data_IF_545152858581
#
_entry.id   IF_545152858581
#
_cell.length_a   1.000
_cell.length_b   1.000
_cell.length_c   1.000
_cell.angle_alpha   90.00
_cell.angle_beta   90.00
_cell.angle_gamma   90.00
#
_symmetry.space_group_name_H-M   'P 1'
#
loop_
_entity.id
_entity.type
_entity.pdbx_description
1 polymer ?
#
# COMPACT_ATOMS: atom_id res chain seq x y z
N UNK A 1 18.58 -11.96 -10.01
CA UNK A 1 18.44 -11.34 -8.91
C UNK A 1 19.05 -12.36 -7.75
N UNK A 2 19.97 -12.38 -7.23
CA UNK A 2 20.05 -13.71 -6.46
C UNK A 2 18.71 -14.12 -6.03
N UNK A 3 18.73 -15.43 -5.00
CA UNK A 3 17.40 -16.05 -4.48
C UNK A 3 17.35 -15.54 -3.06
N UNK A 4 18.87 -14.84 -2.34
CA UNK A 4 18.62 -14.24 -1.15
C UNK A 4 17.61 -13.50 -1.14
N UNK A 5 17.13 -12.05 -2.09
CA UNK A 5 16.29 -11.29 -1.98
C UNK A 5 14.54 -11.61 -2.11
N UNK A 6 14.59 -12.82 -2.40
CA UNK A 6 13.17 -13.54 -3.10
C UNK A 6 13.42 -14.79 -2.32
N UNK A 7 13.51 -15.99 -2.60
CA UNK A 7 13.41 -17.56 -2.49
C UNK A 7 13.36 -17.71 -1.35
N UNK A 8 14.47 -17.34 -1.24
CA UNK A 8 15.28 -17.83 0.61
C UNK A 8 13.94 -17.07 1.96
N UNK A 9 14.17 -15.87 1.29
CA UNK A 9 12.86 -15.09 2.18
C UNK A 9 11.37 -15.52 2.43
N UNK A 10 11.39 -16.25 1.30
CA UNK A 10 9.57 -16.74 1.23
C UNK A 10 9.84 -17.88 1.97
N UNK A 11 10.98 -18.57 2.10
CA UNK A 11 11.15 -19.99 2.77
C UNK A 11 11.79 -19.51 3.98
N UNK A 12 12.30 -18.61 4.64
CA UNK A 12 12.55 -18.40 5.88
C UNK A 12 10.66 -17.55 6.42
N UNK A 13 10.16 -17.06 5.70
CA UNK A 13 8.56 -16.78 6.13
C UNK A 13 7.89 -17.83 6.12
N UNK A 14 8.15 -19.32 5.61
CA UNK A 14 6.95 -20.41 5.58
C UNK A 14 7.69 -21.32 6.69
N UNK A 15 8.88 -21.24 7.00
CA UNK A 15 9.65 -21.84 7.67
C UNK A 15 9.79 -21.24 9.54
N UNK A 16 9.23 -20.19 9.48
CA UNK A 16 9.26 -19.54 10.70
C UNK A 16 7.46 -19.47 11.30
N UNK A 17 6.71 -19.83 10.37
CA UNK A 17 5.09 -20.11 10.80
C UNK A 17 4.98 -20.69 11.41
N UNK A 18 6.34 -21.77 12.11
CA UNK A 18 5.74 -22.51 13.34
C UNK A 18 6.08 -21.38 14.72
N UNK A 19 6.52 -20.39 14.18
CA UNK A 19 6.81 -19.14 15.48
C UNK A 19 5.63 -17.85 15.84
N UNK A 20 4.25 -18.23 15.43
CA UNK A 20 3.33 -17.38 15.44
C UNK A 20 2.99 -16.44 16.60
N UNK A 21 3.75 -16.91 18.03
CA UNK A 21 3.70 -16.52 19.07
C UNK A 21 4.52 -15.08 18.92
N UNK A 22 5.43 -14.98 17.74
CA UNK A 22 6.63 -14.10 18.15
C UNK A 22 5.40 -12.57 17.40
N UNK A 23 6.07 -11.68 18.77
CA UNK A 23 5.26 -10.33 18.76
C UNK A 23 6.50 -9.29 18.58
N UNK A 24 5.93 -8.05 17.55
CA UNK A 24 6.74 -6.62 17.72
C UNK A 24 6.50 -6.32 18.66
N UNK A 25 7.21 -5.11 19.07
CA UNK A 25 7.58 -4.69 20.14
C UNK A 25 6.75 -3.90 21.24
N UNK A 26 5.59 -3.86 20.19
CA UNK A 26 3.98 -3.44 20.31
C UNK A 26 3.40 -4.40 20.48
N UNK A 27 3.29 -5.86 20.63
CA UNK A 27 2.78 -6.43 20.99
C UNK A 27 1.92 -6.56 19.61
N UNK A 28 2.40 -5.99 18.47
CA UNK A 28 1.00 -7.19 17.00
C UNK A 28 2.44 -8.03 16.35
N UNK A 29 1.41 -9.45 15.83
CA UNK A 29 2.23 -10.75 15.83
C UNK A 29 2.76 -10.25 14.06
N UNK A 30 4.02 -10.54 14.32
CA UNK A 30 4.87 -10.53 13.17
C UNK A 30 4.50 -10.78 11.90
N UNK A 31 4.24 -12.35 11.85
CA UNK A 31 3.59 -13.17 10.36
C UNK A 31 1.80 -12.00 9.95
N UNK A 32 1.32 -11.53 10.85
CA UNK A 32 0.28 -10.81 10.16
C UNK A 32 0.19 -9.67 9.45
N UNK A 33 1.56 -8.83 10.41
CA UNK A 33 2.20 -7.64 9.32
C UNK A 33 3.19 -7.75 8.61
N UNK A 34 4.14 -8.81 8.23
CA UNK A 34 3.95 -9.62 7.35
C UNK A 34 3.06 -9.23 5.93
N UNK A 35 1.92 -10.37 6.17
CA UNK A 35 0.51 -10.50 5.40
C UNK A 35 0.23 -9.30 4.96
N UNK A 36 -0.25 -8.37 6.08
CA UNK A 36 -1.15 -6.87 5.76
C UNK A 36 -0.11 -6.19 4.37
N UNK A 37 1.37 -6.13 4.49
CA UNK A 37 2.29 -5.49 3.91
C UNK A 37 2.77 -6.10 2.65
N UNK A 38 2.27 -7.35 2.11
CA UNK A 38 2.41 -8.28 1.49
C UNK A 38 2.42 -8.18 0.19
N UNK A 39 2.29 -6.84 -0.58
CA UNK A 39 2.20 -6.74 -2.09
C UNK A 39 3.01 -6.79 -2.63
N UNK A 40 4.00 -6.64 -2.32
CA UNK A 40 5.53 -7.50 -3.25
C UNK A 40 5.30 -8.80 -3.55
N UNK A 41 4.86 -9.80 -2.35
CA UNK A 41 4.44 -11.21 -3.11
C UNK A 41 3.21 -11.25 -4.08
N UNK A 42 2.00 -10.80 -3.94
CA UNK A 42 1.08 -10.55 -4.80
C UNK A 42 1.80 -10.58 -6.23
N UNK A 43 2.58 -9.12 -6.58
CA UNK A 43 3.03 -8.44 -7.70
C UNK A 43 3.80 -9.49 -8.53
N UNK A 44 4.63 -10.01 -7.53
CA UNK A 44 5.83 -11.14 -8.17
C UNK A 44 5.11 -12.49 -8.11
N UNK A 45 3.90 -13.28 -7.55
CA UNK A 45 3.29 -14.38 -7.96
C UNK A 45 2.63 -13.88 -9.57
N UNK A 46 1.86 -12.83 -9.81
CA UNK A 46 1.47 -12.68 -11.06
C UNK A 46 2.89 -12.80 -12.07
N UNK A 47 3.85 -12.02 -11.95
CA UNK A 47 4.56 -12.32 -12.51
C UNK A 47 5.71 -13.14 -12.98
N UNK A 48 5.22 -14.50 -11.65
CA UNK A 48 6.26 -15.58 -12.00
C UNK A 48 5.01 -16.55 -12.21
N UNK A 49 3.78 -16.17 -12.84
CA UNK A 49 2.59 -17.32 -13.09
C UNK A 49 3.09 -17.87 -14.49
N UNK A 50 2.46 -19.43 -14.76
CA UNK A 50 2.94 -19.51 -16.14
C UNK A 50 1.68 -18.45 -17.05
N UNK A 51 2.59 -18.51 -18.04
CA UNK A 51 1.33 -17.61 -18.70
C UNK A 51 0.11 -18.34 -19.64
N UNK A 52 -0.34 -20.03 -19.43
CA UNK A 52 -1.13 -20.42 -19.43
C UNK A 52 -2.46 -20.14 -17.78
N UNK A 53 -1.75 -19.62 -17.30
CA UNK A 53 -2.47 -19.65 -15.89
C UNK A 53 -2.73 -18.08 -15.51
N UNK A 54 -1.69 -16.94 -16.47
CA UNK A 54 -2.22 -15.79 -16.12
C UNK A 54 -3.60 -15.20 -16.63
N UNK A 55 -4.21 -14.18 -15.73
CA UNK A 55 -5.34 -13.42 -16.71
C UNK A 55 -5.42 -12.37 -17.17
N UNK A 56 -3.77 -11.72 -16.32
CA UNK A 56 -3.84 -10.03 -16.16
C UNK A 56 -2.89 -10.19 -17.62
N UNK A 57 -3.61 -8.85 -18.48
CA UNK A 57 -3.05 -8.73 -19.85
C UNK A 57 -2.35 -6.94 -19.88
N UNK A 58 -2.48 -6.09 -18.42
CA UNK A 58 -1.76 -4.88 -18.70
C UNK A 58 0.00 -4.89 -18.45
N UNK A 59 0.07 -6.08 -17.94
CA UNK A 59 1.68 -6.25 -18.01
C UNK A 59 1.59 -7.68 -18.96
N UNK A 60 3.36 -7.59 -19.66
CA UNK A 60 3.87 -8.33 -20.01
C UNK A 60 5.13 -8.75 -19.31
N UNK A 61 5.56 -9.72 -19.35
CA UNK A 61 6.99 -10.41 -18.39
C UNK A 61 8.19 -10.46 -19.98
N UNK A 62 8.76 -10.14 -19.95
CA UNK A 62 9.97 -10.11 -21.12
C UNK A 62 11.12 -10.23 -20.51
N UNK A 63 12.05 -11.12 -21.32
CA UNK A 63 13.05 -11.85 -20.58
C UNK A 63 14.40 -11.32 -21.02
N UNK A 64 14.36 -10.35 -21.86
CA UNK A 64 15.04 -9.19 -23.08
C UNK A 64 15.53 -7.83 -22.45
N UNK A 65 15.95 -7.47 -21.36
CA UNK A 65 16.42 -5.47 -21.14
C UNK A 65 16.07 -4.70 -21.99
N UNK A 66 16.57 -4.52 -23.70
CA UNK A 66 16.25 -3.74 -24.26
C UNK A 66 14.67 -4.23 -24.94
N UNK A 67 13.56 -4.87 -24.74
CA UNK A 67 12.16 -5.09 -24.75
C UNK A 67 11.19 -4.34 -23.54
N UNK A 68 12.34 -4.20 -22.59
CA UNK A 68 11.28 -3.81 -21.33
C UNK A 68 11.31 -2.41 -21.36
N UNK A 69 9.96 -1.98 -20.55
CA UNK A 69 9.35 -0.54 -20.45
C UNK A 69 9.86 -0.22 -18.80
N UNK A 70 10.53 -1.09 -18.37
CA UNK A 70 10.79 -1.49 -17.02
C UNK A 70 10.99 -2.25 -16.10
N UNK A 71 11.86 -2.23 -15.15
CA UNK A 71 12.40 -3.14 -14.66
C UNK A 71 11.36 -3.41 -12.81
N UNK A 72 10.73 -4.93 -13.15
CA UNK A 72 10.82 -4.99 -11.50
C UNK A 72 11.60 -5.55 -10.54
N UNK A 73 11.85 -5.19 -9.47
CA UNK A 73 13.07 -5.05 -8.84
C UNK A 73 12.28 -6.24 -7.56
N UNK A 74 12.33 -7.60 -7.56
CA UNK A 74 11.21 -8.79 -6.86
C UNK A 74 12.06 -8.20 -5.65
N UNK A 75 12.27 -7.85 -4.56
CA UNK A 75 12.89 -7.74 -3.13
C UNK A 75 11.70 -7.80 -2.44
N UNK A 76 11.37 -8.81 -1.23
CA UNK A 76 10.53 -9.08 -0.39
C UNK A 76 10.95 -8.09 1.14
N UNK A 77 11.05 -7.01 1.05
CA UNK A 77 11.61 -6.16 2.13
C UNK A 77 11.04 -5.89 3.02
N UNK A 78 9.51 -6.17 3.42
CA UNK A 78 8.62 -6.40 4.64
C UNK A 78 9.34 -7.83 5.58
N UNK A 79 9.42 -8.46 4.73
CA UNK A 79 9.95 -10.12 5.55
C UNK A 79 10.84 -9.83 5.85
N UNK A 80 12.42 -9.21 5.05
CA UNK A 80 13.75 -9.47 5.26
C UNK A 80 13.23 -8.17 6.65
N UNK A 81 12.66 -7.27 6.71
CA UNK A 81 12.43 -6.45 8.31
C UNK A 81 12.12 -7.03 9.08
N UNK A 82 11.25 -8.21 9.09
CA UNK A 82 10.34 -8.58 10.34
C UNK A 82 11.29 -9.85 10.53
N UNK A 83 11.71 -10.83 9.90
CA UNK A 83 12.47 -12.04 9.87
C UNK A 83 13.99 -12.29 10.37
N UNK A 84 14.65 -11.13 9.60
CA UNK A 84 16.10 -10.95 9.66
C UNK A 84 16.36 -10.14 11.17
N UNK A 85 17.87 -10.49 11.64
CA UNK A 85 18.49 -9.35 12.93
C UNK A 85 18.52 -8.36 12.20
N UNK A 86 18.57 -7.45 12.96
CA UNK A 86 18.94 -5.78 12.24
C UNK A 86 19.74 -5.86 11.64
N UNK A 87 20.72 -6.15 11.72
CA UNK A 87 22.42 -6.01 10.97
C UNK A 87 22.44 -6.59 9.82
N UNK A 88 21.98 -8.12 9.57
CA UNK A 88 21.38 -9.05 8.93
C UNK A 88 20.59 -8.35 7.59
N UNK A 89 19.36 -7.97 7.93
CA UNK A 89 18.94 -7.33 7.13
C UNK A 89 19.72 -5.78 6.66
N UNK A 90 19.89 -4.98 7.16
CA UNK A 90 20.98 -3.71 6.96
C UNK A 90 22.13 -3.82 5.60
N UNK A 91 22.91 -5.46 6.14
CA UNK A 91 23.67 -6.27 5.56
C UNK A 91 22.75 -6.57 3.77
N UNK A 92 21.58 -7.44 3.92
CA UNK A 92 20.91 -7.78 2.92
C UNK A 92 20.64 -6.22 2.24
N UNK A 93 20.20 -5.58 2.73
CA UNK A 93 19.91 -4.10 1.67
C UNK A 93 21.09 -3.29 1.30
N UNK A 94 22.00 -3.78 1.88
CA UNK A 94 23.33 -3.03 1.08
C UNK A 94 23.74 -4.04 0.01
N UNK A 95 23.45 -5.10 0.12
CA UNK A 95 23.65 -6.00 -1.02
C UNK A 95 23.00 -5.97 -2.29
N UNK A 96 21.69 -6.45 -1.96
CA UNK A 96 20.47 -5.85 -2.91
C UNK A 96 20.80 -4.03 -3.66
N UNK A 97 20.83 -3.18 -2.86
CA UNK A 97 21.27 -2.12 -3.15
C UNK A 97 22.46 -2.68 -4.15
N UNK A 98 23.75 -2.84 -4.24
CA UNK A 98 24.87 -3.04 -4.92
C UNK A 98 24.27 -3.71 -5.77
N UNK A 99 24.08 -4.69 -5.88
CA UNK A 99 23.51 -5.83 -7.07
C UNK A 99 22.57 -5.17 -8.01
N UNK A 100 21.59 -4.05 -8.04
CA UNK A 100 20.73 -3.40 -8.65
C UNK A 100 21.33 -2.31 -9.20
N UNK A 101 21.91 -1.68 -9.14
CA UNK A 101 22.72 -0.12 -8.83
C UNK A 101 23.82 -0.99 -10.09
N UNK A 102 24.53 -2.13 -10.08
CA UNK A 102 25.84 -2.03 -10.93
C UNK A 102 24.94 -2.68 -12.03
N UNK A 103 23.98 -3.02 -12.89
CA UNK A 103 23.22 -3.81 -13.83
C UNK A 103 23.18 -2.31 -15.05
N UNK A 104 23.52 -2.80 -16.18
CA UNK A 104 23.45 -2.01 -17.08
C UNK A 104 22.13 -1.30 -17.23
N UNK A 105 20.69 -2.10 -17.06
CA UNK A 105 19.23 -0.77 -16.71
C UNK A 105 19.27 -0.37 -16.26
N UNK A 106 19.55 -0.35 -14.66
CA UNK A 106 20.32 0.62 -14.10
C UNK A 106 20.95 1.79 -14.19
N UNK A 107 22.23 1.67 -14.83
CA UNK A 107 23.22 2.47 -15.21
C UNK A 107 22.29 4.11 -16.38
N UNK A 108 21.87 3.11 -17.24
CA UNK A 108 20.79 3.73 -18.23
C UNK A 108 19.92 4.67 -17.84
N UNK A 109 19.04 4.41 -16.86
CA UNK A 109 17.82 5.23 -15.69
C UNK A 109 18.41 5.82 -14.55
N UNK A 110 19.13 5.75 -14.04
CA UNK A 110 19.39 6.22 -12.90
C UNK A 110 18.20 5.66 -11.93
N UNK A 111 18.07 4.48 -12.52
CA UNK A 111 16.63 3.19 -11.69
C UNK A 111 15.79 4.20 -12.06
N UNK A 112 15.21 4.94 -12.55
CA UNK A 112 13.99 5.62 -13.02
C UNK A 112 12.97 4.68 -13.74
N UNK A 113 13.44 3.72 -14.11
CA UNK A 113 12.25 2.65 -14.75
C UNK A 113 12.11 1.52 -13.87
N UNK A 114 12.76 1.78 -12.97
CA UNK A 114 12.95 0.15 -11.93
C UNK A 114 11.94 0.55 -11.00
N UNK A 115 10.87 -0.25 -10.66
CA UNK A 115 10.38 -0.53 -9.54
C UNK A 115 10.39 -1.46 -8.93
N UNK A 116 10.40 -0.86 -7.24
CA UNK A 116 10.63 -1.06 -5.75
C UNK A 116 9.71 -1.38 -4.37
N UNK A 117 9.30 -2.48 -4.32
CA UNK A 117 8.33 -3.06 -3.57
C UNK A 117 8.85 -2.00 -2.14
N UNK A 118 8.68 -1.15 -1.69
CA UNK A 118 8.53 -0.80 -0.28
C UNK A 118 7.52 -0.03 0.63
N UNK A 119 6.70 -1.47 0.43
CA UNK A 119 5.08 -0.74 1.60
C UNK A 119 5.22 -0.92 2.46
N UNK A 120 6.07 -1.74 3.55
CA UNK A 120 6.02 -1.29 4.62
C UNK A 120 7.13 0.40 5.28
N UNK A 121 7.04 0.95 6.02
CA UNK A 121 7.02 2.42 6.37
C UNK A 121 8.75 2.02 6.63
N UNK A 122 9.40 1.05 7.67
CA UNK A 122 10.47 0.84 8.03
C UNK A 122 11.26 -0.40 7.47
N UNK A 123 10.68 -0.99 6.39
CA UNK A 123 11.63 -1.94 5.34
C UNK A 123 12.20 -0.59 4.46
N UNK A 124 13.72 -1.48 3.92
CA UNK A 124 14.74 -0.61 3.48
C UNK A 124 14.82 0.98 3.68
N UNK A 125 14.54 1.26 4.72
CA UNK A 125 14.50 2.86 5.12
C UNK A 125 16.09 3.56 5.11
N UNK A 126 17.10 2.22 5.15
CA UNK A 126 18.79 2.92 4.84
C UNK A 126 19.18 2.89 4.55
N UNK A 127 18.65 2.60 2.62
CA UNK A 127 19.18 2.52 1.51
C UNK A 127 18.44 3.41 0.88
N UNK A 128 17.28 3.58 1.45
CA UNK A 128 15.74 4.18 0.07
C UNK A 128 16.56 5.56 -0.20
N UNK A 129 17.68 6.53 0.33
CA UNK A 129 17.83 7.55 -0.48
C UNK A 129 18.73 7.09 -1.79
N UNK A 130 19.67 6.09 -2.10
CA UNK A 130 20.15 5.80 -3.20
C UNK A 130 19.26 5.60 -4.36
N UNK A 131 18.06 5.14 -3.88
CA UNK A 131 16.79 4.39 -4.88
C UNK A 131 15.84 5.23 -5.11
N UNK A 132 15.94 6.63 -4.35
CA UNK A 132 14.66 7.93 -4.59
C UNK A 132 14.15 8.12 -5.83
N UNK A 133 14.96 7.77 -7.06
CA UNK A 133 14.61 8.12 -8.42
C UNK A 133 13.67 6.78 -9.29
N UNK A 134 13.76 5.81 -8.29
CA UNK A 134 12.99 4.61 -8.86
C UNK A 134 11.27 4.91 -8.27
N UNK A 135 10.55 3.58 -8.37
CA UNK A 135 8.85 3.98 -8.99
C UNK A 135 9.02 3.31 -7.23
N UNK A 136 8.40 3.77 -6.86
CA UNK A 136 8.36 2.79 -5.28
C UNK A 136 6.77 2.44 -5.08
N UNK A 137 6.40 1.42 -4.85
CA UNK A 137 5.51 0.76 -4.16
C UNK A 137 5.39 0.79 -2.75
N UNK A 138 4.08 1.98 -2.12
CA UNK A 138 4.14 2.07 -1.09
C UNK A 138 2.62 2.30 -0.36
N UNK A 139 2.31 2.14 0.83
CA UNK A 139 0.95 2.42 1.66
C UNK A 139 0.64 3.34 1.54
N UNK A 140 1.11 4.69 1.68
CA UNK A 140 0.44 6.17 1.43
C UNK A 140 1.96 7.01 1.25
N UNK A 141 2.15 8.28 0.99
CA UNK A 141 2.80 9.26 0.92
C UNK A 141 2.88 10.14 2.17
N UNK A 142 3.36 9.77 2.95
CA UNK A 142 3.77 11.10 4.51
C UNK A 142 4.87 11.76 3.86
N UNK A 143 4.32 12.92 2.91
CA UNK A 143 4.76 14.39 2.56
C UNK A 143 5.69 14.91 3.82
N UNK A 144 5.16 14.89 5.15
CA UNK A 144 5.39 15.86 6.70
C UNK A 144 6.68 15.63 6.94
N UNK A 145 7.74 14.44 6.16
CA UNK A 145 9.05 14.23 6.81
C UNK A 145 9.25 13.35 7.64
N UNK A 146 8.11 12.67 8.48
CA UNK A 146 8.20 11.52 9.58
C UNK A 146 8.88 10.32 8.82
N UNK A 147 8.15 9.95 7.74
CA UNK A 147 8.59 8.33 7.43
C UNK A 147 9.65 8.53 5.91
N UNK A 148 8.64 9.45 4.94
CA UNK A 148 9.67 10.24 3.92
C UNK A 148 10.58 11.59 4.42
N UNK A 149 11.59 11.23 3.93
CA UNK A 149 12.05 12.88 3.41
C UNK A 149 11.92 13.79 2.51
N UNK A 150 11.24 15.07 2.46
CA UNK A 150 10.91 16.33 1.85
C UNK A 150 11.82 15.35 0.44
N UNK A 151 11.07 15.22 -0.89
CA UNK A 151 11.48 15.25 -1.88
C UNK A 151 11.70 13.70 -2.28
N UNK A 152 11.98 12.84 -1.48
CA UNK A 152 11.56 11.27 -1.74
C UNK A 152 10.60 10.41 -2.68
N UNK A 153 9.17 10.82 -2.00
CA UNK A 153 8.04 10.36 -2.89
C UNK A 153 7.05 11.49 -3.45
N UNK A 154 6.85 11.47 -4.50
CA UNK A 154 5.95 11.76 -5.51
C UNK A 154 5.12 11.36 -6.11
N UNK A 155 3.92 11.58 -5.96
CA UNK A 155 2.72 11.16 -7.30
C UNK A 155 2.77 10.79 -8.56
N UNK A 156 3.70 11.48 -9.64
CA UNK A 156 3.46 11.92 -10.87
C UNK A 156 4.67 10.29 -11.07
N UNK A 157 5.26 9.57 -9.87
CA UNK A 157 6.26 8.54 -10.20
C UNK A 157 5.97 7.02 -9.30
N UNK A 158 5.69 7.78 -8.04
CA UNK A 158 5.26 6.69 -7.28
C UNK A 158 3.90 6.22 -7.38
N UNK A 159 3.32 4.91 -6.77
CA UNK A 159 2.16 3.83 -6.68
C UNK A 159 2.11 3.43 -5.58
N UNK A 160 0.50 4.66 -4.64
CA UNK A 160 0.34 4.21 -3.46
C UNK A 160 -0.56 2.23 -3.86
N UNK A 161 -0.44 1.56 -2.99
CA UNK A 161 -1.18 0.12 -2.81
C UNK A 161 -1.96 -0.24 -1.65
N UNK A 162 -2.93 -0.62 -1.78
CA UNK A 162 -4.07 -1.10 -0.78
C UNK A 162 -3.35 -2.08 0.40
N UNK A 163 -3.37 -1.93 1.43
CA UNK A 163 -2.95 -3.25 2.49
C UNK A 163 -3.87 -4.50 2.48
N UNK A 164 -3.42 -5.42 2.32
CA UNK A 164 -4.31 -6.72 2.36
C UNK A 164 -5.15 -6.34 3.94
N UNK A 165 -6.68 -6.19 3.62
CA UNK A 165 -7.53 -6.69 4.49
C UNK A 165 -7.49 -7.55 5.50
N UNK A 166 -7.06 -7.06 7.16
CA UNK A 166 -6.98 -8.38 7.83
C UNK A 166 -8.24 -9.07 8.25
N UNK A 167 -9.27 -8.57 7.33
CA UNK A 167 -10.81 -9.50 8.02
C UNK A 167 -11.60 -9.80 6.80
N UNK A 168 -12.70 -10.59 6.80
CA UNK A 168 -12.89 -11.97 5.89
C UNK A 168 -14.11 -10.72 4.90
N UNK A 169 -14.22 -11.25 3.15
CA UNK A 169 -15.16 -10.25 2.85
C UNK A 169 -16.63 -10.64 3.06
N UNK A 170 -16.73 -9.79 3.09
CA UNK A 170 -18.35 -9.85 3.25
C UNK A 170 -18.77 -9.66 1.61
N UNK A 171 -19.32 -10.14 1.71
CA UNK A 171 -19.90 -10.53 0.28
C UNK A 171 -21.04 -10.08 0.06
N UNK A 172 -21.72 -10.23 -0.99
CA UNK A 172 -23.35 -9.84 -1.67
C UNK A 172 -24.05 -9.96 -0.82
N UNK A 173 -24.33 -11.76 -0.42
CA UNK A 173 -25.18 -12.22 0.67
C UNK A 173 -24.97 -11.82 2.19
N UNK A 174 -23.59 -11.68 2.74
CA UNK A 174 -23.74 -11.39 3.67
C UNK A 174 -24.12 -9.75 4.01
N UNK A 175 -23.88 -9.18 2.75
CA UNK A 175 -24.37 -7.25 3.14
C UNK A 175 -25.96 -7.02 3.11
N UNK A 176 -26.23 -8.42 2.34
CA UNK A 176 -28.08 -8.29 2.58
C UNK A 176 -28.28 -8.80 3.95
N UNK A 177 -27.75 -9.71 4.33
CA UNK A 177 -27.56 -11.12 6.01
C UNK A 177 -27.79 -9.63 7.45
N UNK A 178 -26.66 -8.93 7.01
CA UNK A 178 -26.44 -7.92 7.68
C UNK A 178 -27.26 -6.56 7.93
N UNK A 179 -27.23 -6.12 6.81
CA UNK A 179 -28.70 -5.03 6.38
C UNK A 179 -28.91 -4.46 7.34
N UNK A 180 -30.16 -5.43 7.98
CA UNK A 180 -30.99 -5.14 9.20
C UNK A 180 -30.37 -5.33 10.79
N UNK A 181 -29.02 -6.16 10.67
CA UNK A 181 -28.45 -5.80 12.09
C UNK A 181 -27.65 -4.43 12.14
N UNK A 182 -27.58 -3.69 11.20
CA UNK A 182 -26.45 -2.32 11.94
C UNK A 182 -27.18 -1.65 12.39
N UNK A 183 -27.13 -1.75 13.61
CA UNK A 183 -27.52 -0.88 14.58
C UNK A 183 -26.69 0.30 15.47
N UNK A 184 -25.10 0.22 14.82
CA UNK A 184 -24.06 0.66 15.17
C UNK A 184 -24.08 1.73 14.54
N UNK A 185 -24.12 3.03 15.09
CA UNK A 185 -24.13 4.15 13.65
C UNK A 185 -22.66 4.11 13.65
N UNK A 186 -21.44 4.29 14.36
CA UNK A 186 -20.04 4.87 14.13
C UNK A 186 -19.55 3.99 15.11
N UNK A 187 -18.54 3.09 14.47
CA UNK A 187 -17.26 2.19 15.13
C UNK A 187 -15.88 2.60 14.85
N UNK A 188 -15.24 2.12 15.76
CA UNK A 188 -13.97 2.25 15.67
C UNK A 188 -13.40 0.76 16.52
N UNK A 189 -12.18 0.51 16.11
CA UNK A 189 -11.07 -0.68 17.18
C UNK A 189 -10.25 -0.84 16.35
N UNK A 190 -9.38 -0.32 17.46
CA UNK A 190 -7.58 -0.51 17.13
C UNK A 190 -6.61 0.60 18.44
N UNK A 191 -5.71 0.68 18.28
CA UNK A 191 -4.92 2.04 19.30
C UNK A 191 -5.78 3.10 19.40
N UNK A 192 -6.04 3.58 20.49
CA UNK A 192 -6.93 4.72 20.84
C UNK A 192 -5.71 6.07 21.09
N UNK A 193 -4.17 5.38 20.91
CA UNK A 193 -3.06 6.64 21.81
C UNK A 193 -2.41 6.30 20.39
N UNK A 194 -1.75 6.87 19.39
CA UNK A 194 -0.99 6.96 18.43
C UNK A 194 0.02 8.30 17.65
N UNK A 195 1.47 8.29 17.60
CA UNK A 195 2.00 9.44 17.38
C UNK A 195 2.18 9.76 16.21
N UNK A 196 2.22 11.32 15.98
CA UNK A 196 2.41 11.82 14.63
C UNK A 196 0.78 12.28 14.09
N UNK A 197 0.48 11.82 13.03
CA UNK A 197 -1.28 12.56 12.24
C UNK A 197 -1.83 11.58 13.60
N UNK A 198 -1.45 10.52 14.24
CA UNK A 198 -2.86 9.46 14.89
C UNK A 198 -2.89 10.18 16.57
N UNK A 199 -2.42 11.43 16.36
CA UNK A 199 -2.82 11.94 17.70
C UNK A 199 -4.29 12.28 17.55
N UNK A 200 -4.99 12.41 16.41
CA UNK A 200 -6.60 13.01 16.86
C UNK A 200 -7.11 11.42 17.35
N UNK A 201 -6.97 10.33 17.11
CA UNK A 201 -7.87 10.02 17.77
C UNK A 201 -7.69 9.21 19.54
N UNK A 202 -7.25 10.43 20.18
CA UNK A 202 -7.16 10.30 21.72
C UNK A 202 -8.11 11.37 21.73
N UNK A 203 -8.44 12.59 20.66
CA UNK A 203 -9.32 13.48 20.78
C UNK A 203 -10.82 13.16 20.28
N UNK A 204 -10.96 11.81 18.91
CA UNK A 204 -11.72 11.71 18.46
C UNK A 204 -12.82 10.84 20.07
N UNK A 205 -12.04 10.11 20.83
CA UNK A 205 -12.33 9.36 21.93
C UNK A 205 -12.84 10.46 22.65
N UNK A 206 -12.36 11.32 23.33
CA UNK A 206 -12.76 12.39 24.41
C UNK A 206 -13.95 12.85 23.57
N UNK A 207 -13.89 13.18 22.74
CA UNK A 207 -15.84 13.38 21.62
C UNK A 207 -16.80 12.19 21.82
N UNK A 208 -16.25 11.42 21.67
CA UNK A 208 -16.98 10.76 20.87
C UNK A 208 -17.78 9.73 21.68
N UNK A 209 -17.07 9.55 23.13
CA UNK A 209 -17.43 8.61 24.43
C UNK A 209 -18.90 8.78 24.86
N UNK A 210 -19.52 10.00 24.67
CA UNK A 210 -20.85 10.06 25.59
C UNK A 210 -21.47 9.95 24.39
N UNK A 211 -21.74 9.59 23.27
CA UNK A 211 -22.08 9.79 22.47
C UNK A 211 -23.24 8.03 22.38
N UNK A 212 -24.23 8.46 21.84
CA UNK A 212 -25.34 7.04 21.75
C UNK A 212 -24.88 6.42 20.95
N UNK A 213 -25.14 5.16 20.34
CA UNK A 213 -24.73 4.16 19.33
C UNK A 213 -23.59 3.81 18.52
N UNK A 214 -22.33 4.53 19.26
CA UNK A 214 -21.42 5.03 18.88
C UNK A 214 -20.49 3.80 19.83
N UNK A 215 -19.32 3.15 19.24
CA UNK A 215 -18.39 1.98 19.60
C UNK A 215 -17.08 2.50 19.59
N UNK A 216 -16.65 2.75 20.52
CA UNK A 216 -14.84 3.08 20.14
C UNK A 216 -14.11 2.28 21.16
N UNK A 217 -13.06 1.34 20.90
CA UNK A 217 -12.95 0.86 21.97
C UNK A 217 -11.28 0.33 21.52
N UNK A 218 -10.31 0.09 22.46
CA UNK A 218 -8.80 -0.50 22.66
C UNK A 218 -8.75 -1.62 21.59
N UNK A 219 -7.99 -1.97 20.70
CA UNK A 219 -7.62 -3.01 19.97
C UNK A 219 -7.30 -4.30 20.51
N UNK A 220 -7.14 -5.58 20.07
CA UNK A 220 -6.21 -6.43 20.43
C UNK A 220 -5.79 -6.91 19.99
N UNK A 221 -4.66 -8.31 20.17
CA UNK A 221 -4.11 -8.49 18.98
C UNK A 221 -4.58 -10.15 18.55
N UNK A 222 -4.34 -10.81 17.82
CA UNK A 222 -4.16 -12.18 17.47
C UNK A 222 -6.07 -12.58 16.74
N UNK A 223 -5.97 -14.00 16.83
CA UNK A 223 -7.62 -13.79 16.25
C UNK A 223 -8.72 -13.57 16.77
N UNK A 224 -8.88 -13.73 18.16
CA UNK A 224 -9.80 -12.35 18.79
C UNK A 224 -10.25 -11.20 18.53
N UNK A 225 -8.96 -9.96 18.35
CA UNK A 225 -9.30 -9.20 18.31
C UNK A 225 -9.80 -8.94 17.05
N UNK A 226 -9.40 -9.59 15.47
CA UNK A 226 -9.75 -9.91 14.18
C UNK A 226 -11.07 -10.02 14.50
N UNK A 227 -11.90 -11.08 14.93
CA UNK A 227 -13.17 -11.27 15.20
C UNK A 227 -13.85 -10.30 15.56
N UNK A 228 -13.15 -9.80 16.91
CA UNK A 228 -14.30 -8.39 17.21
C UNK A 228 -14.27 -7.69 16.56
N UNK A 229 -13.28 -6.54 16.01
CA UNK A 229 -13.21 -6.12 14.65
C UNK A 229 -14.10 -6.41 13.47
N UNK A 230 -13.94 -7.72 12.80
CA UNK A 230 -15.15 -7.72 12.19
C UNK A 230 -16.67 -8.17 12.36
N UNK A 231 -16.87 -8.51 13.52
CA UNK A 231 -18.02 -8.70 13.91
C UNK A 231 -19.00 -6.95 14.21
N UNK A 232 -17.53 -5.90 15.19
CA UNK A 232 -17.71 -4.52 15.10
C UNK A 232 -18.67 -4.30 13.71
N UNK A 233 -17.42 -4.01 12.66
CA UNK A 233 -17.41 -3.46 11.37
C UNK A 233 -18.73 -3.82 10.66
N UNK A 234 -19.49 -5.29 11.29
CA UNK A 234 -20.46 -5.78 10.21
C UNK A 234 -21.98 -5.40 10.81
N UNK A 235 -22.14 -4.84 12.18
CA UNK A 235 -23.17 -4.74 12.60
C UNK A 235 -22.56 -2.73 12.76
N UNK A 236 -22.23 -2.12 12.01
CA UNK A 236 -22.21 -0.92 12.18
C UNK A 236 -22.44 -0.27 10.49
N UNK A 237 -22.84 1.15 10.84
CA UNK A 237 -23.17 1.76 9.47
C UNK A 237 -22.28 2.27 8.55
N UNK A 238 -21.33 3.08 10.08
CA UNK A 238 -20.03 3.79 9.78
C UNK A 238 -19.06 3.45 10.35
N UNK A 239 -17.66 3.53 9.82
CA UNK A 239 -16.34 2.96 10.24
C UNK A 239 -15.47 3.95 10.56
N UNK A 240 -15.03 4.49 11.28
CA UNK A 240 -14.00 5.34 11.65
C UNK A 240 -12.70 5.16 10.61
N UNK A 241 -12.34 5.85 10.29
CA UNK A 241 -10.53 5.25 9.50
C UNK A 241 -9.80 6.73 9.89
N UNK A 242 -9.53 7.50 11.09
CA UNK A 242 -8.52 8.61 11.64
C UNK A 242 -6.80 7.93 10.85
N UNK A 243 -6.03 9.08 10.64
CA UNK A 243 -4.52 8.53 10.43
C UNK A 243 -4.37 7.69 11.59
N UNK A 244 -3.09 7.20 11.49
CA UNK A 244 -2.17 6.38 12.53
C UNK A 244 -1.13 7.30 12.79
N UNK A 245 0.34 6.04 12.56
CA UNK A 245 1.79 7.08 12.98
C UNK A 245 1.63 6.90 11.67
N UNK A 246 1.38 6.19 10.08
CA UNK A 246 0.94 7.39 9.02
C UNK A 246 -0.03 7.65 8.30
N UNK A 247 -0.31 8.69 7.54
CA UNK A 247 -1.53 9.19 6.79
C UNK A 247 -2.38 7.70 6.63
N UNK A 248 -1.82 6.90 6.39
CA UNK A 248 -2.90 5.89 6.15
C UNK A 248 -3.06 5.28 7.16
N UNK A 249 -4.50 4.04 6.88
CA UNK A 249 -4.75 3.14 7.56
C UNK A 249 -5.13 1.87 7.09
N UNK A 250 -4.79 0.51 7.34
CA UNK A 250 -5.67 -0.80 6.96
C UNK A 250 -6.63 -1.14 6.90
N UNK A 251 -7.19 -0.36 8.27
CA UNK A 251 -8.42 -0.33 8.83
C UNK A 251 -9.66 0.32 7.31
N UNK A 252 -9.18 0.98 6.70
CA UNK A 252 -9.62 1.22 5.53
C UNK A 252 -10.20 0.68 4.89
N UNK A 253 -9.19 -0.48 4.82
CA UNK A 253 -9.58 -1.74 3.61
C UNK A 253 -10.15 -2.46 4.36
N UNK A 254 -10.07 -2.81 5.83
CA UNK A 254 -11.22 -3.66 6.61
C UNK A 254 -13.11 -3.16 6.58
N UNK A 255 -13.33 -1.83 6.85
CA UNK A 255 -14.23 -1.52 6.26
C UNK A 255 -14.58 -2.01 5.20
N UNK A 256 -14.42 -1.82 4.13
CA UNK A 256 -14.32 -1.59 2.73
C UNK A 256 -14.82 -2.88 2.33
N UNK A 257 -14.12 -4.33 2.68
CA UNK A 257 -14.59 -5.44 2.94
C UNK A 257 -15.93 -5.97 3.34
N UNK A 258 -16.03 -5.19 4.59
CA UNK A 258 -17.26 -5.52 5.64
C UNK A 258 -18.11 -5.15 5.28
N UNK A 259 -18.30 -4.24 4.21
CA UNK A 259 -19.56 -3.21 3.84
C UNK A 259 -19.56 -2.04 5.05
N UNK A 260 -18.80 -2.06 5.77
CA UNK A 260 -18.53 -0.76 6.18
C UNK A 260 -18.19 0.90 5.91
N UNK A 261 -19.26 1.82 5.79
CA UNK A 261 -19.41 2.75 5.55
C UNK A 261 -17.56 3.50 6.13
N UNK A 262 -16.44 3.86 5.01
CA UNK A 262 -15.11 4.18 5.90
C UNK A 262 -15.81 5.77 5.91
N UNK A 263 -15.52 6.69 7.17
CA UNK A 263 -15.71 7.53 7.52
C UNK A 263 -13.74 7.97 7.80
N UNK A 264 -13.41 8.33 6.25
CA UNK A 264 -11.75 9.19 6.28
C UNK A 264 -11.76 10.18 7.33
N UNK A 265 -10.90 10.07 8.55
CA UNK A 265 -10.67 11.12 8.92
C UNK A 265 -8.72 12.19 8.22
N UNK A 266 -9.12 13.09 7.69
CA UNK A 266 -7.38 13.01 7.53
C UNK A 266 -7.76 14.23 6.10
N UNK A 267 -6.71 14.98 6.23
CA UNK A 267 -6.09 16.31 5.32
C UNK A 267 -5.36 16.10 4.34
N UNK A 268 -4.65 15.21 4.32
CA UNK A 268 -3.09 14.48 3.90
C UNK A 268 -3.04 13.13 3.25
N UNK A 269 -4.38 12.56 3.30
CA UNK A 269 -4.31 10.74 2.72
C UNK A 269 -4.40 10.76 1.16
N UNK A 270 -3.31 10.33 0.65
CA UNK A 270 -3.60 9.84 -0.53
C UNK A 270 -4.02 8.36 -0.56
N UNK A 271 -4.74 8.20 -1.81
CA UNK A 271 -5.44 6.90 -1.64
C UNK A 271 -4.83 5.71 -2.70
N UNK A 272 -4.97 4.62 -2.64
CA UNK A 272 -4.70 3.64 -3.55
C UNK A 272 -5.65 3.87 -5.13
N UNK A 273 -5.21 4.22 -6.36
CA UNK A 273 -5.83 3.80 -7.33
C UNK A 273 -6.71 4.89 -7.74
N UNK A 274 -6.73 6.23 -6.77
CA UNK A 274 -7.39 7.32 -6.87
C UNK A 274 -7.78 8.18 -8.28
N UNK A 275 -7.00 7.71 -8.97
CA UNK A 275 -6.87 7.98 -11.03
C UNK A 275 -7.78 7.27 -11.50
N UNK A 276 -8.33 5.73 -11.05
CA UNK A 276 -9.10 4.79 -11.64
C UNK A 276 -10.70 4.77 -10.47
N UNK A 277 -10.42 4.65 -9.25
CA UNK A 277 -11.38 4.56 -8.40
C UNK A 277 -12.01 5.78 -8.09
N UNK A 278 -13.22 6.35 -7.77
CA UNK A 278 -14.02 7.57 -7.35
C UNK A 278 -14.39 6.69 -6.12
N UNK A 279 -13.39 7.26 -4.87
CA UNK A 279 -13.60 6.91 -2.85
C UNK A 279 -15.02 7.52 -3.20
N UNK A 280 -15.31 8.60 -3.37
CA UNK A 280 -16.87 9.25 -2.70
C UNK A 280 -17.64 8.94 -3.22
N UNK A 281 -17.78 7.41 -4.18
CA UNK A 281 -18.64 6.64 -4.16
C UNK A 281 -18.90 5.42 -3.04
N UNK A 282 -17.92 5.25 -2.42
CA UNK A 282 -17.54 4.45 -1.25
C UNK A 282 -17.50 4.49 -0.32
N UNK A 283 -17.13 5.78 0.59
CA UNK A 283 -16.58 6.31 1.46
C UNK A 283 -16.94 7.86 1.89
N UNK A 284 -16.35 8.80 3.11
CA UNK A 284 -17.27 9.73 3.60
C UNK A 284 -15.85 10.41 3.97
N UNK A 285 -15.42 11.39 3.36
CA UNK A 285 -14.56 12.61 3.37
C UNK A 285 -14.54 13.71 4.90
N UNK A 286 -13.65 13.46 5.86
CA UNK A 286 -14.04 14.72 7.03
C UNK A 286 -12.72 15.20 7.16
N UNK A 287 -12.48 16.43 7.47
CA UNK A 287 -11.37 17.42 7.75
C UNK A 287 -10.97 17.21 8.98
N UNK A 288 -9.79 16.33 9.20
CA UNK A 288 -9.19 16.69 11.29
C UNK A 288 -10.02 17.79 11.65
N UNK A 289 -10.22 18.63 11.38
CA UNK A 289 -10.67 19.81 12.13
C UNK A 289 -12.39 19.61 12.78
N UNK A 290 -12.89 19.38 11.56
CA UNK A 290 -14.75 19.29 11.66
C UNK A 290 -14.67 18.09 12.67
N UNK A 291 -14.46 16.61 12.52
CA UNK A 291 -14.23 15.83 13.68
C UNK A 291 -13.93 16.04 15.01
N UNK A 292 -12.94 16.51 15.07
CA UNK A 292 -12.86 17.13 16.97
C UNK A 292 -14.07 18.34 17.12
N UNK A 293 -14.99 18.89 16.29
CA UNK A 293 -15.72 19.71 16.64
C UNK A 293 -16.87 19.39 17.78
N UNK A 294 -17.39 19.27 18.93
CA UNK A 294 -18.19 19.01 19.56
C UNK A 294 -19.23 18.96 18.94
N UNK A 295 -19.89 17.72 18.75
CA UNK A 295 -21.39 16.87 18.29
C UNK A 295 -21.22 17.16 16.58
N UNK A 296 -20.21 17.69 16.25
CA UNK A 296 -20.30 17.97 14.68
C UNK A 296 -20.26 16.73 13.83
N UNK A 297 -19.52 15.30 14.30
CA UNK A 297 -19.14 14.11 13.52
C UNK A 297 -20.88 13.75 13.62
N UNK A 298 -21.13 13.65 14.40
CA UNK A 298 -22.51 12.70 15.00
C UNK A 298 -23.56 12.98 14.13
N UNK A 299 -23.62 14.51 14.65
CA UNK A 299 -24.76 15.40 13.46
C UNK A 299 -24.52 14.71 12.19
N UNK A 300 -23.40 15.06 11.76
CA UNK A 300 -23.30 15.02 10.35
C UNK A 300 -23.83 13.37 9.90
N UNK A 301 -23.24 12.18 10.85
CA UNK A 301 -23.69 10.98 10.15
C UNK A 301 -24.91 10.50 10.63
N UNK A 302 -25.36 11.06 11.43
CA UNK A 302 -26.75 11.06 11.68
C UNK A 302 -27.68 11.54 10.87
N UNK A 303 -27.36 13.05 9.63
CA UNK A 303 -28.00 13.47 8.88
C UNK A 303 -28.02 13.49 7.54
N UNK A 304 -26.98 11.78 7.42
CA UNK A 304 -27.06 11.34 6.37
C UNK A 304 -28.29 10.77 5.53
N UNK A 305 -29.21 10.67 4.63
CA UNK A 305 -30.21 10.10 4.06
C UNK A 305 -29.79 8.31 4.10
N UNK A 306 -30.86 7.81 4.47
CA UNK A 306 -31.18 5.73 4.36
C UNK A 306 -30.65 5.81 2.55
N UNK A 307 -31.47 6.41 1.74
CA UNK A 307 -31.01 6.47 0.80
C UNK A 307 -29.46 6.55 -0.25
N UNK A 308 -28.72 7.54 0.54
CA UNK A 308 -27.46 7.59 0.15
C UNK A 308 -26.90 6.16 0.99
N UNK A 309 -26.76 5.96 2.19
CA UNK A 309 -26.39 5.09 3.04
C UNK A 309 -26.15 3.63 1.89
N UNK A 310 -27.24 3.45 1.36
CA UNK A 310 -27.59 1.97 1.21
C UNK A 310 -26.76 1.79 -0.37
N UNK A 311 -27.07 3.25 -1.40
CA UNK A 311 -26.13 3.33 -2.40
C UNK A 311 -24.66 3.57 -2.11
N UNK A 312 -23.47 3.65 -1.20
CA UNK A 312 -22.68 3.47 -0.53
C UNK A 312 -22.48 2.35 -0.83
N UNK A 313 -23.05 1.71 0.19
CA UNK A 313 -23.14 0.16 0.81
C UNK A 313 -23.28 -0.83 -0.29
N UNK A 314 -24.00 -0.41 -1.32
CA UNK A 314 -23.88 -1.54 -2.78
C UNK A 314 -22.95 -1.43 -3.36
N UNK A 315 -22.31 0.08 -3.32
CA UNK A 315 -20.70 0.62 -4.03
C UNK A 315 -19.86 -0.31 -3.38
N UNK A 316 -19.87 -0.48 -2.13
CA UNK A 316 -18.78 -1.27 -1.37
C UNK A 316 -18.92 -2.56 -1.65
N UNK A 317 -20.18 -3.52 -1.84
CA UNK A 317 -20.02 -4.80 -2.84
C UNK A 317 -19.17 -4.84 -4.03
N UNK A 318 -19.44 -3.59 -4.63
CA UNK A 318 -18.81 -3.49 -6.10
C UNK A 318 -17.66 -3.40 -6.42
N UNK A 319 -16.96 -2.69 -5.06
CA UNK A 319 -15.60 -2.29 -5.21
C UNK A 319 -14.55 -2.91 -4.22
N UNK A 320 -15.06 -3.77 -2.89
CA UNK A 320 -14.28 -4.65 -2.55
C UNK A 320 -13.59 -5.36 -3.33
N UNK A 321 -13.71 -5.67 -4.62
CA UNK A 321 -12.58 -6.71 -5.10
C UNK A 321 -11.46 -5.93 -5.51
N UNK A 322 -11.59 -4.58 -5.70
CA UNK A 322 -10.38 -3.69 -6.19
C UNK A 322 -9.29 -4.09 -5.13
N UNK A 323 -9.18 -4.51 -3.96
CA UNK A 323 -8.90 -4.54 -2.56
C UNK A 323 -8.47 -5.77 -2.25
N UNK A 324 -9.04 -6.52 -3.03
CA UNK A 324 -8.82 -8.01 -2.54
C UNK A 324 -7.62 -9.15 -3.72
N UNK A 325 -6.35 -8.83 -2.44
CA UNK A 325 -5.40 -9.75 -3.66
C UNK A 325 -5.61 -10.92 -3.95
N UNK A 326 -5.12 -12.11 -5.31
CA UNK A 326 -6.14 -13.12 -5.56
C UNK A 326 -4.80 -13.90 -6.30
N UNK A 327 -4.63 -14.71 -5.88
CA UNK A 327 -3.43 -16.02 -7.32
C UNK A 327 -4.10 -17.07 -7.60
N UNK A 328 -4.75 -17.23 -9.14
CA UNK A 328 -4.08 -15.93 -10.09
C UNK A 328 -4.83 -14.58 -9.79
N UNK A 329 -4.29 -13.84 -9.77
CA UNK A 329 -4.70 -12.44 -10.08
C UNK A 329 -5.54 -12.03 -10.65
N UNK A 330 -6.89 -11.14 -10.44
CA UNK A 330 -8.22 -11.13 -10.98
C UNK A 330 -8.25 -9.86 -12.23
N UNK A 331 -8.41 -9.84 -13.17
CA UNK A 331 -8.89 -8.54 -13.86
C UNK A 331 -10.12 -7.25 -12.64
N UNK A 332 -9.29 -6.40 -12.64
CA UNK A 332 -9.68 -5.14 -11.60
C UNK A 332 -9.56 -5.50 -10.42
N UNK A 333 -8.23 -6.57 -9.92
CA UNK A 333 -8.07 -6.65 -8.47
C UNK A 333 -6.84 -5.52 -8.39
N UNK A 334 -6.07 -5.78 -7.33
CA UNK A 334 -5.94 -5.12 -6.93
C UNK A 334 -3.57 -5.14 -7.53
N UNK A 335 -3.88 -6.41 -7.63
CA UNK A 335 -2.48 -6.55 -8.96
C UNK A 335 -2.66 -6.02 -9.99
N UNK A 336 -3.92 -5.93 -11.33
CA UNK A 336 -4.53 -5.83 -12.28
C UNK A 336 -3.93 -3.97 -11.79
N UNK A 337 -5.02 -3.38 -11.22
CA UNK A 337 -4.76 -2.05 -11.07
C UNK A 337 -3.58 -1.43 -10.53
N UNK A 338 -2.70 -1.78 -9.81
CA UNK A 338 -1.51 -1.71 -9.61
C UNK A 338 -0.66 -1.61 -10.90
N UNK A 339 -0.83 -3.02 -11.93
CA UNK A 339 0.10 -2.58 -13.13
C UNK A 339 -0.43 -1.69 -14.09
N UNK A 340 -1.69 -1.24 -14.02
CA UNK A 340 -2.20 -0.07 -14.77
C UNK A 340 -1.58 1.14 -14.22
N UNK A 341 -1.56 1.53 -13.11
CA UNK A 341 -1.06 3.06 -12.54
C UNK A 341 0.11 2.82 -13.05
N UNK A 342 1.47 1.76 -12.87
CA UNK A 342 2.54 2.13 -13.53
C UNK A 342 2.39 1.88 -15.03
N UNK A 343 1.59 1.33 -16.18
CA UNK A 343 1.57 1.61 -17.12
C UNK A 343 1.45 3.33 -17.28
N UNK A 344 0.25 3.52 -16.67
CA UNK A 344 -0.02 5.29 -16.46
C UNK A 344 1.43 6.26 -16.36
N UNK A 345 2.65 5.74 -15.76
CA UNK A 345 3.38 6.77 -15.42
C UNK A 345 4.57 6.59 -16.40
N UNK A 346 4.87 5.21 -17.22
CA UNK A 346 5.49 5.05 -18.32
C UNK A 346 5.73 6.11 -19.30
N UNK A 347 5.18 7.02 -19.61
CA UNK A 347 5.57 8.03 -20.79
C UNK A 347 5.80 9.08 -19.89
N UNK A 348 5.66 9.83 -18.36
CA UNK A 348 6.59 10.34 -18.15
C UNK A 348 7.77 9.96 -17.69
N UNK A 349 7.67 8.96 -16.96
CA UNK A 349 9.65 8.23 -15.92
C UNK A 349 10.31 8.17 -17.99
N UNK A 350 9.79 7.94 -19.14
CA UNK A 350 10.66 7.79 -20.17
C UNK A 350 10.74 9.41 -20.17
N UNK A 351 9.90 10.64 -20.46
CA UNK A 351 10.08 11.86 -20.22
C UNK A 351 11.20 12.54 -19.47
N UNK A 352 11.16 11.74 -18.22
CA UNK A 352 12.33 12.43 -16.61
C UNK A 352 13.46 11.76 -17.79
N UNK A 353 13.81 10.40 -17.93
CA UNK A 353 14.78 9.98 -18.67
C UNK A 353 15.47 10.82 -19.55
N UNK A 354 14.63 10.67 -21.06
CA UNK A 354 15.24 11.21 -21.94
C UNK A 354 15.90 12.92 -21.22
N UNK A 355 14.97 13.47 -20.68
CA UNK A 355 15.61 14.85 -20.09
C UNK A 355 16.30 15.06 -19.73
N UNK A 356 16.96 13.72 -18.43
CA UNK A 356 18.13 13.70 -17.78
C UNK A 356 19.57 13.17 -19.37
N UNK A 357 19.53 12.64 -20.18
CA UNK A 357 20.47 12.19 -20.73
C UNK A 357 20.48 13.35 -22.16
N UNK A 358 19.58 14.38 -22.46
CA UNK A 358 19.96 15.56 -22.94
C UNK A 358 21.53 16.06 -23.15
N UNK A 359 21.79 16.19 -21.59
CA UNK A 359 22.77 17.30 -21.56
C UNK A 359 23.96 15.79 -21.70
N UNK A 360 25.23 16.32 -22.17
CA UNK A 360 26.63 15.46 -22.23
C UNK A 360 27.12 15.73 -21.00
N UNK A 361 27.65 14.87 -20.89
CA UNK A 361 28.04 14.09 -19.32
C UNK A 361 29.38 15.29 -18.86
N UNK A 362 30.16 15.64 -19.28
CA UNK A 362 31.16 16.65 -19.45
C UNK A 362 30.59 18.03 -19.01
N UNK A 363 29.30 18.56 -19.78
CA UNK A 363 28.56 19.59 -19.55
C UNK A 363 28.03 19.53 -18.13
N UNK A 364 27.69 18.42 -17.53
CA UNK A 364 27.05 18.73 -16.45
C UNK A 364 28.07 19.18 -15.28
N UNK A 365 28.41 20.74 -15.21
CA UNK A 365 29.53 21.33 -14.43
C UNK A 365 29.02 21.65 -13.17
N UNK A 366 30.08 20.69 -12.43
CA UNK A 366 30.35 21.44 -10.95
C UNK A 366 29.13 22.21 -10.10
N UNK A 367 28.67 21.04 -9.23
CA UNK A 367 28.05 22.05 -8.12
C UNK A 367 27.91 21.19 -6.93
N UNK A 368 29.23 20.75 -6.63
CA UNK A 368 29.50 20.41 -5.34
C UNK A 368 31.01 20.29 -4.96
N UNK A 369 30.88 21.44 -3.86
CA UNK A 369 32.00 21.08 -2.61
C UNK A 369 33.49 21.98 -3.30
N UNK A 370 33.32 23.30 -2.57
CA UNK A 370 35.00 23.83 -2.27
C UNK A 370 34.71 23.97 -0.86
N UNK A 371 35.90 23.57 -0.09
CA UNK A 371 35.83 23.29 1.31
C UNK A 371 36.12 24.82 2.15
N UNK A 372 35.19 24.05 3.40
CA UNK A 372 34.92 25.75 4.38
C UNK A 372 35.32 26.93 4.37
N UNK A 373 34.57 28.14 4.33
CA UNK A 373 34.68 29.30 5.05
C UNK A 373 33.55 29.79 5.27
N UNK A 374 33.36 30.20 6.49
CA UNK A 374 31.97 31.03 7.01
C UNK A 374 32.15 31.92 6.53
N UNK A 375 30.89 32.33 5.45
CA UNK A 375 30.68 34.49 5.26
C UNK A 375 28.64 34.49 5.50
N UNK A 376 29.30 35.09 6.01
CA UNK A 376 28.14 36.04 6.72
C UNK A 376 26.66 36.39 5.27
N UNK A 377 25.80 36.98 5.79
CA UNK A 377 24.60 36.99 4.58
C UNK A 377 24.94 38.43 4.35
N UNK A 378 24.43 38.23 3.05
CA UNK A 378 24.73 39.50 2.45
C UNK A 378 23.77 39.72 1.46
N UNK A 379 22.85 40.37 1.37
CA UNK A 379 21.33 41.14 1.22
C UNK A 379 21.41 41.38 -0.50
N UNK A 380 20.54 40.67 -1.31
CA UNK A 380 19.71 41.35 -2.77
C UNK A 380 20.38 40.23 -3.81
N UNK A 381 19.51 39.66 -4.04
CA UNK A 381 18.73 39.43 -5.75
C UNK A 381 17.50 39.25 -5.62
N UNK A 382 16.56 39.87 -5.71
CA UNK A 382 14.93 39.47 -6.70
C UNK A 382 15.03 38.96 -7.63
N UNK A 383 14.69 37.53 -7.85
CA UNK A 383 13.84 37.10 -9.15
C UNK A 383 12.78 37.47 -8.92
N UNK A 384 12.18 38.62 -8.95
CA UNK A 384 10.73 38.55 -9.55
C UNK A 384 10.50 37.51 -10.93
N UNK A 385 9.66 35.90 -10.42
CA UNK A 385 9.39 35.61 -11.51
C UNK A 385 8.02 35.51 -11.47
N UNK A 386 7.49 36.97 -12.68
CA UNK A 386 6.34 36.59 -12.94
C UNK A 386 5.60 35.57 -13.70
N UNK A 387 4.76 34.76 -13.34
CA UNK A 387 4.04 33.36 -13.61
C UNK A 387 2.91 34.73 -14.26
N UNK A 388 3.24 34.64 -15.82
CA UNK A 388 2.21 34.79 -16.77
C UNK A 388 1.22 33.65 -17.16
N UNK A 389 -0.22 32.90 -16.50
CA UNK A 389 -0.73 32.30 -16.92
C UNK A 389 -1.29 31.89 -18.63
N UNK A 390 -0.24 31.13 -18.51
CA UNK A 390 -0.58 30.31 -19.82
C UNK A 390 -1.58 29.45 -19.92
N UNK A 391 -2.82 29.85 -19.97
CA UNK A 391 -3.89 28.75 -20.77
C UNK A 391 -3.32 27.65 -21.18
N UNK A 392 -3.74 26.48 -20.64
CA UNK A 392 -3.01 25.52 -21.51
C UNK A 392 -4.25 24.83 -21.81
N UNK A 393 -4.66 25.09 -23.13
CA UNK A 393 -5.97 24.58 -23.82
C UNK A 393 -6.20 22.96 -23.67
N UNK A 394 -7.21 22.74 -22.95
CA UNK A 394 -7.81 21.29 -22.84
C UNK A 394 -8.22 20.74 -24.29
N UNK A 395 -6.99 19.83 -24.70
CA UNK A 395 -7.03 18.92 -25.68
C UNK A 395 -8.60 17.87 -25.05
N UNK A 396 -9.35 17.44 -25.59
CA UNK A 396 -9.93 16.40 -24.79
C UNK A 396 -9.56 15.13 -25.47
N UNK A 397 -8.96 14.38 -23.83
CA UNK A 397 -8.33 12.92 -23.79
C UNK A 397 -9.01 12.20 -24.28
N UNK A 398 -9.56 11.65 -25.52
CA UNK A 398 -10.35 11.02 -25.97
C UNK A 398 -9.33 9.10 -26.21
N UNK A 399 -9.66 8.25 -25.61
CA UNK A 399 -9.11 7.34 -25.46
C UNK A 399 -7.78 7.01 -24.66
N UNK A 400 -7.26 7.03 -23.88
CA UNK A 400 -6.01 5.66 -23.85
C UNK A 400 -6.27 4.71 -24.05
N UNK A 401 -6.06 3.82 -24.95
CA UNK A 401 -6.34 2.53 -24.88
C UNK A 401 -4.77 1.90 -24.22
N UNK A 402 -4.69 1.56 -22.54
CA UNK A 402 -4.34 0.98 -21.55
C UNK A 402 -3.24 0.49 -22.47
N UNK A 403 -2.11 1.04 -22.74
CA UNK A 403 -0.91 0.21 -23.23
C UNK A 403 -0.43 -0.83 -22.12
N UNK A 404 -0.02 -1.80 -22.39
CA UNK A 404 0.37 -2.69 -22.10
C UNK A 404 1.54 -2.40 -21.41
N UNK A 405 2.25 -2.19 -20.02
CA UNK A 405 3.57 -2.35 -19.92
C UNK A 405 4.42 -3.31 -19.92
N UNK A 406 5.44 -3.47 -20.35
CA UNK A 406 6.37 -4.43 -20.90
C UNK A 406 7.57 -4.35 -19.57
N UNK A 407 7.80 -5.59 -18.95
CA UNK A 407 8.77 -5.41 -17.56
C UNK A 407 9.43 -6.55 -17.73
N UNK A 408 10.29 -6.27 -17.45
CA UNK A 408 11.83 -7.06 -17.63
C UNK A 408 11.55 -7.78 -15.55
N UNK A 409 11.34 -9.00 -15.15
CA UNK A 409 11.47 -8.97 -14.08
C UNK A 409 12.94 -9.56 -14.04
N UNK A 410 13.41 -8.62 -12.69
CA UNK A 410 15.07 -9.46 -12.33
C UNK A 410 14.81 -10.89 -11.63
N UNK A 411 14.09 -11.42 -11.99
CA UNK A 411 14.33 -13.44 -11.49
C UNK A 411 15.28 -13.87 -12.04
N UNK A 412 16.41 -14.98 -11.47
CA UNK A 412 17.10 -15.56 -12.13
C UNK A 412 16.31 -16.15 -13.20
N UNK A 413 17.01 -16.53 -14.39
CA UNK A 413 17.19 -16.78 -15.66
C UNK A 413 16.33 -18.52 -16.10
N UNK A 414 16.80 -19.13 -14.92
CA UNK A 414 16.38 -20.49 -14.65
C UNK A 414 15.23 -21.12 -13.49
N UNK A 415 14.15 -20.12 -13.81
CA UNK A 415 13.29 -21.25 -13.16
C UNK A 415 13.29 -22.61 -13.69
N UNK A 416 13.90 -23.27 -13.00
CA UNK A 416 14.28 -24.67 -13.53
C UNK A 416 12.71 -25.35 -13.32
N UNK A 417 11.65 -25.99 -14.39
CA UNK A 417 11.12 -26.93 -13.74
C UNK A 417 10.59 -27.44 -12.89
N UNK A 418 11.36 -27.73 -12.28
CA UNK A 418 11.74 -28.43 -10.50
C UNK A 418 11.56 -27.32 -9.82
N UNK A 419 11.23 -25.76 -9.88
CA UNK A 419 11.36 -25.24 -8.71
C UNK A 419 9.58 -24.72 -8.97
N UNK A 420 8.84 -24.80 -9.98
CA UNK A 420 7.21 -24.11 -10.11
C UNK A 420 6.54 -25.83 -8.85
N UNK A 421 6.80 -26.55 -8.46
CA UNK A 421 6.17 -26.93 -6.76
C UNK A 421 6.65 -26.11 -5.47
N UNK A 422 8.17 -25.56 -5.47
CA UNK A 422 8.39 -24.69 -4.51
C UNK A 422 7.58 -23.39 -4.29
N UNK A 423 7.13 -22.70 -5.77
CA UNK A 423 6.42 -21.73 -5.89
C UNK A 423 4.61 -22.23 -5.15
N UNK A 424 4.65 -23.31 -5.68
CA UNK A 424 3.22 -23.80 -5.06
C UNK A 424 3.00 -24.21 -3.73
N UNK A 425 4.14 -24.57 -2.90
CA UNK A 425 4.24 -24.69 -1.92
C UNK A 425 4.61 -23.50 -1.08
N UNK A 426 5.46 -22.24 -1.41
CA UNK A 426 5.40 -20.80 -1.02
C UNK A 426 3.84 -20.24 -0.98
N UNK A 427 2.97 -20.51 -2.36
CA UNK A 427 1.91 -20.24 -1.53
C UNK A 427 0.78 -20.67 -1.49
N UNK A 428 0.64 -22.20 -0.74
CA UNK A 428 -0.03 -22.52 -0.06
C UNK A 428 0.54 -22.62 1.06
N UNK A 429 1.51 -22.32 1.59
CA UNK A 429 1.64 -21.74 2.80
C UNK A 429 1.30 -20.65 3.47
N UNK A 430 1.48 -19.50 2.67
CA UNK A 430 0.78 -18.00 2.21
C UNK A 430 -0.80 -18.26 2.82
N UNK A 431 -1.68 -19.30 1.98
CA UNK A 431 -2.81 -19.54 2.27
C UNK A 431 -3.22 -19.71 3.42
N UNK A 432 -2.62 -20.89 4.06
CA UNK A 432 -2.59 -21.67 5.01
C UNK A 432 -2.82 -20.29 6.02
N UNK A 433 -1.65 -19.57 6.15
CA UNK A 433 -1.35 -18.31 6.97
C UNK A 433 -2.61 -17.50 7.13
N UNK A 434 -3.26 -17.35 6.05
CA UNK A 434 -4.37 -16.46 5.61
C UNK A 434 -5.74 -17.54 6.28
N UNK A 435 -5.69 -18.76 5.94
CA UNK A 435 -6.36 -19.45 6.44
C UNK A 435 -6.57 -19.68 8.18
N UNK A 436 -5.66 -20.11 8.29
CA UNK A 436 -5.15 -20.19 10.23
C UNK A 436 -5.62 -18.70 10.56
N UNK A 437 -5.19 -17.50 9.91
CA UNK A 437 -5.96 -16.20 10.63
C UNK A 437 -7.30 -16.53 10.72
N UNK A 438 -8.11 -16.87 9.59
CA UNK A 438 -9.60 -17.26 10.00
C UNK A 438 -9.79 -18.16 10.55
N UNK A 439 -9.46 -19.21 10.73
CA UNK A 439 -10.07 -20.56 11.26
C UNK A 439 -9.28 -21.00 12.54
N UNK A 440 -10.46 -20.37 13.76
CA UNK A 440 -10.50 -20.36 14.91
C UNK A 440 -12.44 -20.17 15.00
N UNK A 441 -13.08 -20.77 14.47
CA UNK A 441 -14.36 -20.88 15.23
C UNK A 441 -15.58 -21.86 14.23
N UNK A 442 -14.86 -23.04 14.94
CA UNK A 442 -15.99 -24.19 14.60
C UNK A 442 -16.85 -24.25 16.48
N UNK A 443 -18.05 -24.25 16.31
CA UNK A 443 -18.68 -24.41 17.93
C UNK A 443 -18.43 -25.72 17.94
N UNK A 444 -17.74 -26.05 19.21
CA UNK A 444 -17.42 -27.79 19.83
C UNK A 444 -18.99 -28.39 19.94
N UNK A 445 -19.18 -29.28 19.02
CA UNK A 445 -20.84 -29.81 19.17
C UNK A 445 -20.54 -30.06 20.99
N UNK A 446 -22.00 -29.90 21.49
CA UNK A 446 -22.77 -30.24 22.56
C UNK A 446 -22.29 -31.58 22.96
N UNK A 447 -21.64 -32.30 23.68
CA UNK A 447 -21.82 -33.91 23.73
C UNK A 447 -22.05 -34.13 25.58
N UNK A 448 -23.07 -34.46 25.75
CA UNK A 448 -23.82 -34.88 27.15
C UNK A 448 -23.37 -33.91 28.13
#
# INVERSE_FOLDING_TARGET
MPSKFTYDLLRLFRDSYRDTDNLTSNGSPVHRLIEQHSIDYWLWADLIAPESQRLLKSVIRVQRQEEADIFYVPFFTTISYFLLEKQECKALYREALKWVTYQPAWQRSEGRDHVIPVHHPWSFKSVRRFVKKAIWLLPDMDSTGNWYKPGQVYLEKDVILPYVPNVDLCDHKCVLETQFKRSILLFFRGRLKRNAGGKIRSKLVEELKSAEDIVIEEGSAGAQGKAAAQDGMRKSLFCLSPAGDTPSSARLFDAIVSGCIPVIISDELELPFEGILDYREIALFVSSSDAVQPGWLVKYLRGIDAKRIREIQSNLVKYSRHFLYSSPAQPLGPEDLAWRMIAGKVVNIKLQIRRSQRLVRESRSAFFVTNGASFEFGKNCQCICKCKYATVAMYPMYQLELRRVVILSCIPRNLNMAEIPEVCLLYSAWRRHLQAAGARMQPGRRAA
#
